data_IF_380501583382
#
_entry.id   IF_380501583382
#
_cell.length_a   1.000
_cell.length_b   1.000
_cell.length_c   1.000
_cell.angle_alpha   90.00
_cell.angle_beta   90.00
_cell.angle_gamma   90.00
#
_symmetry.space_group_name_H-M   'P 1'
#
loop_
_entity.id
_entity.type
_entity.pdbx_description
1 polymer ?
#
# COMPACT_ATOMS: atom_id res chain seq x y z
N UNK A 1 6.93 -1.57 7.15
CA UNK A 1 5.32 -1.85 6.67
C UNK A 1 4.90 -3.04 6.11
N UNK A 2 4.15 -3.89 6.28
CA UNK A 2 4.03 -5.26 5.20
C UNK A 2 2.95 -4.98 4.33
N UNK A 3 3.10 -5.48 3.18
CA UNK A 3 2.29 -5.44 2.25
C UNK A 3 0.75 -6.58 2.39
N UNK A 4 -0.36 -6.00 2.94
CA UNK A 4 -1.34 -7.34 3.42
C UNK A 4 -1.63 -7.94 2.90
N UNK A 5 -1.40 -8.08 1.51
CA UNK A 5 -1.39 -9.51 0.68
C UNK A 5 -0.76 -10.49 0.35
N UNK A 6 1.09 -9.87 0.52
CA UNK A 6 1.58 -10.75 0.44
C UNK A 6 2.90 -11.02 1.58
N UNK A 7 2.55 -10.26 2.44
CA UNK A 7 2.85 -10.17 4.14
C UNK A 7 4.70 -9.60 3.76
N UNK A 8 5.34 -9.10 2.54
CA UNK A 8 6.44 -8.89 2.06
C UNK A 8 6.68 -7.17 2.48
N UNK A 9 7.86 -6.82 2.99
CA UNK A 9 8.41 -5.43 3.68
C UNK A 9 7.95 -4.48 2.32
N UNK A 10 7.18 -3.15 2.38
CA UNK A 10 7.12 -2.74 1.74
C UNK A 10 8.31 -1.02 2.78
N UNK A 11 9.03 -0.39 1.48
CA UNK A 11 9.49 0.56 1.52
C UNK A 11 8.86 1.76 0.68
N UNK A 12 8.04 2.66 1.32
CA UNK A 12 7.53 3.47 0.31
C UNK A 12 7.35 5.06 1.31
N UNK A 13 7.12 5.88 0.33
CA UNK A 13 6.95 7.09 0.66
C UNK A 13 5.50 7.86 1.36
N UNK A 14 5.07 8.29 2.33
CA UNK A 14 3.34 8.70 2.92
C UNK A 14 2.93 9.31 1.36
N UNK A 15 1.83 8.92 1.57
CA UNK A 15 0.51 9.51 0.63
C UNK A 15 0.95 9.33 -1.12
N UNK A 16 2.10 8.43 -1.28
CA UNK A 16 2.40 7.64 -2.53
C UNK A 16 1.86 6.46 -2.87
N UNK A 17 1.39 6.66 -4.41
CA UNK A 17 1.05 5.14 -4.90
C UNK A 17 2.24 4.39 -5.27
N UNK A 18 1.94 2.89 -4.85
CA UNK A 18 3.32 2.43 -5.66
C UNK A 18 2.80 0.95 -5.76
N UNK A 19 3.19 0.25 -6.49
CA UNK A 19 3.25 -1.23 -7.03
C UNK A 19 4.23 -1.89 -6.01
N UNK A 20 3.22 -3.22 -5.19
CA UNK A 20 4.14 -4.00 -4.54
C UNK A 20 4.52 -5.39 -5.83
N UNK A 21 5.26 -5.77 -5.21
CA UNK A 21 6.21 -6.91 -5.93
C UNK A 21 5.38 -8.15 -6.38
N UNK A 22 4.05 -7.94 -5.35
CA UNK A 22 2.78 -8.85 -5.37
C UNK A 22 1.86 -8.28 -6.99
N UNK A 23 1.89 -7.43 -7.53
CA UNK A 23 1.35 -6.95 -8.78
C UNK A 23 0.68 -6.02 -7.91
N UNK A 24 0.11 -5.82 -7.01
CA UNK A 24 -0.87 -4.52 -6.23
C UNK A 24 -0.51 -3.57 -5.93
N UNK A 25 -1.42 -2.83 -6.43
CA UNK A 25 -0.79 -0.84 -6.22
C UNK A 25 -1.96 -0.87 -4.81
N UNK A 26 -0.55 -0.51 -4.01
CA UNK A 26 -0.75 0.50 -2.48
C UNK A 26 -0.66 1.82 -2.40
N UNK A 27 -1.13 1.81 -1.34
CA UNK A 27 -0.94 3.26 -0.75
C UNK A 27 -0.68 3.57 1.02
N UNK A 28 0.47 4.30 1.15
CA UNK A 28 0.44 4.41 2.52
C UNK A 28 -0.25 5.69 3.04
N UNK A 29 -0.85 5.30 3.75
CA UNK A 29 -1.81 6.82 4.23
C UNK A 29 -1.87 7.05 5.27
N UNK A 30 -1.65 8.46 6.22
CA UNK A 30 -1.57 8.49 7.67
C UNK A 30 -3.25 9.26 7.78
N UNK A 31 -4.00 8.50 8.95
CA UNK A 31 -4.99 8.76 9.45
C UNK A 31 -5.20 8.92 11.02
N UNK A 32 -5.50 10.39 11.61
CA UNK A 32 -5.08 10.45 13.01
C UNK A 32 -3.79 9.87 13.64
N UNK A 33 -2.89 10.40 12.68
CA UNK A 33 -1.00 10.10 13.12
C UNK A 33 -0.68 8.72 12.82
N UNK A 34 -1.50 8.04 12.78
CA UNK A 34 -1.53 6.22 12.73
C UNK A 34 -1.24 5.83 10.64
N UNK A 35 -0.38 5.51 10.66
CA UNK A 35 0.37 4.85 9.19
C UNK A 35 -0.38 3.88 8.95
N UNK A 36 -1.16 3.56 7.49
CA UNK A 36 -1.53 2.57 6.90
C UNK A 36 -1.13 2.84 5.78
N UNK A 37 -1.52 1.19 5.39
CA UNK A 37 -1.59 0.88 3.87
C UNK A 37 -2.74 0.00 3.51
N UNK A 38 -2.76 0.69 2.45
CA UNK A 38 -4.60 0.69 2.05
C UNK A 38 -4.00 0.28 -0.02
N UNK A 39 -4.62 -1.06 -0.11
CA UNK A 39 -5.05 -1.34 -1.36
C UNK A 39 -5.94 -0.77 -1.98
N UNK A 40 -5.39 -0.32 -3.07
CA UNK A 40 -5.94 0.60 -4.09
C UNK A 40 -6.15 0.08 -5.21
N UNK A 41 -5.59 -1.09 -6.00
CA UNK A 41 -5.77 -1.97 -6.77
C UNK A 41 -7.42 -1.91 -7.51
N UNK A 42 -7.10 -0.98 -8.88
CA UNK A 42 -8.77 -0.63 -9.48
C UNK A 42 -8.20 -2.31 -10.09
N UNK A 43 -9.95 -2.78 -9.30
CA UNK A 43 -10.48 -3.80 -10.29
C UNK A 43 -11.21 -3.04 -11.59
N UNK A 44 -10.99 -2.59 -12.33
CA UNK A 44 -11.20 -2.62 -13.92
C UNK A 44 -12.90 -3.29 -14.17
N UNK A 45 -14.16 -2.77 -13.69
CA UNK A 45 -15.23 -3.53 -13.91
C UNK A 45 -15.88 -2.49 -14.62
#
# INVERSE_FOLDING_TARGET
MNCPNCKREVVSKKNAIFKCVCGRTLIIVEINKIKQIVDVTKEDK
#
